data_IF_156506754337
#
_entry.id   IF_156506754337
#
_cell.length_a   1.000
_cell.length_b   1.000
_cell.length_c   1.000
_cell.angle_alpha   90.00
_cell.angle_beta   90.00
_cell.angle_gamma   90.00
#
_symmetry.space_group_name_H-M   'P 1'
#
loop_
_entity.id
_entity.type
_entity.pdbx_description
1 polymer ?
#
# COMPACT_ATOMS: atom_id res chain seq x y z
N UNK A 1 0.49 -6.43 -19.57
CA UNK A 1 0.09 -4.88 -18.37
C UNK A 1 -1.06 -5.93 -17.55
N UNK A 2 -2.48 -6.41 -18.20
CA UNK A 2 -3.36 -7.02 -17.75
C UNK A 2 -3.16 -8.38 -16.92
N UNK A 3 -2.30 -8.94 -16.84
CA UNK A 3 -2.24 -10.03 -16.11
C UNK A 3 -1.83 -9.74 -14.68
N UNK A 4 -0.91 -8.69 -14.54
CA UNK A 4 -0.55 -8.65 -13.03
C UNK A 4 -1.49 -7.79 -12.61
N UNK A 5 -2.70 -7.60 -13.31
CA UNK A 5 -3.59 -6.51 -12.71
C UNK A 5 -4.12 -7.86 -11.56
N UNK A 6 -4.79 -8.78 -11.77
CA UNK A 6 -5.45 -9.51 -11.38
C UNK A 6 -4.78 -10.67 -10.09
N UNK A 7 -3.29 -10.82 -10.38
CA UNK A 7 -2.77 -10.82 -9.01
C UNK A 7 -3.15 -9.71 -8.22
N UNK A 8 -2.65 -8.39 -8.34
CA UNK A 8 -2.48 -7.20 -7.56
C UNK A 8 -3.88 -7.12 -6.67
N UNK A 9 -5.38 -7.27 -7.10
CA UNK A 9 -6.47 -7.39 -6.72
C UNK A 9 -7.36 -8.46 -5.89
N UNK A 10 -6.94 -9.64 -6.40
CA UNK A 10 -7.06 -10.53 -5.34
C UNK A 10 -5.71 -11.07 -4.40
N UNK A 11 -4.81 -10.67 -4.30
CA UNK A 11 -3.84 -10.25 -3.37
C UNK A 11 -4.16 -9.17 -2.53
N UNK A 12 -4.37 -8.04 -2.85
CA UNK A 12 -4.36 -6.64 -2.50
C UNK A 12 -6.13 -7.29 -1.08
N UNK A 13 -6.82 -7.64 -1.69
CA UNK A 13 -8.57 -8.26 -1.31
C UNK A 13 -7.66 -9.54 0.10
N UNK A 14 -6.95 -10.17 0.10
CA UNK A 14 -6.46 -11.00 0.81
C UNK A 14 -5.09 -10.13 1.94
N UNK A 15 -4.76 -9.06 1.39
CA UNK A 15 -3.23 -8.13 2.35
C UNK A 15 -4.71 -7.27 3.45
N UNK A 16 -5.59 -7.05 2.76
CA UNK A 16 -6.83 -6.08 3.41
C UNK A 16 -7.58 -7.31 4.45
N UNK A 17 -8.10 -8.13 4.43
CA UNK A 17 -7.99 -9.04 5.74
C UNK A 17 -6.61 -9.46 6.59
N UNK A 18 -5.17 -9.83 5.98
CA UNK A 18 -4.34 -9.67 7.27
C UNK A 18 -3.97 -8.47 7.62
N UNK A 19 -3.95 -7.31 6.74
CA UNK A 19 -3.24 -5.91 7.32
C UNK A 19 -3.90 -5.11 8.03
N UNK A 20 -5.50 -5.53 8.26
CA UNK A 20 -6.31 -4.18 8.85
C UNK A 20 -6.91 -5.59 9.91
N UNK A 21 -6.54 -5.93 11.01
CA UNK A 21 -8.05 -6.20 12.22
C UNK A 21 -8.54 -4.87 12.01
N UNK A 22 -9.01 -4.27 10.80
CA UNK A 22 -10.23 -3.44 10.81
C UNK A 22 -12.09 -4.21 10.85
N UNK A 23 -12.10 -3.90 11.79
CA UNK A 23 -13.85 -4.70 12.23
C UNK A 23 -14.62 -4.88 11.14
N UNK A 24 -14.07 -5.51 9.88
CA UNK A 24 -15.16 -5.70 8.73
C UNK A 24 -15.15 -6.89 8.18
N UNK A 25 -15.97 -7.78 8.40
CA UNK A 25 -16.48 -9.27 7.82
C UNK A 25 -16.13 -10.36 9.07
N UNK A 26 -16.69 -10.04 9.98
CA UNK A 26 -16.42 -11.41 10.97
C UNK A 26 -18.02 -11.60 11.47
N UNK A 27 -17.88 -12.79 11.52
CA UNK A 27 -19.62 -12.99 11.88
C UNK A 27 -20.72 -13.63 11.02
N UNK A 28 -20.16 -14.37 10.09
CA UNK A 28 -21.19 -14.96 8.82
C UNK A 28 -21.17 -16.25 9.29
N UNK A 29 -20.73 -17.20 9.99
CA UNK A 29 -21.30 -18.36 10.39
C UNK A 29 -21.56 -18.02 11.57
N UNK A 30 -22.74 -19.06 11.87
CA UNK A 30 -23.88 -18.81 12.96
C UNK A 30 -23.06 -19.67 14.24
N UNK A 31 -22.62 -19.37 15.32
CA UNK A 31 -22.13 -19.86 16.09
C UNK A 31 -22.88 -21.25 17.05
N UNK A 32 -24.24 -21.41 16.90
CA UNK A 32 -25.07 -22.22 16.50
C UNK A 32 -24.54 -24.14 16.13
N UNK A 33 -23.54 -23.90 14.89
CA UNK A 33 -23.07 -25.16 14.45
C UNK A 33 -21.62 -25.66 15.68
N UNK A 34 -21.40 -27.06 15.47
CA UNK A 34 -20.72 -27.68 16.40
C UNK A 34 -19.84 -28.10 15.43
N UNK A 35 -18.41 -27.05 15.94
CA UNK A 35 -17.29 -27.38 14.57
C UNK A 35 -16.48 -28.20 14.78
N UNK A 36 -16.69 -29.11 15.40
CA UNK A 36 -16.20 -30.48 15.51
C UNK A 36 -16.18 -31.39 14.54
N UNK A 37 -17.08 -31.15 13.95
CA UNK A 37 -17.91 -32.09 12.38
C UNK A 37 -17.00 -31.60 11.75
N UNK A 38 -17.00 -30.57 11.23
CA UNK A 38 -15.93 -29.42 10.36
C UNK A 38 -14.55 -28.96 10.63
N UNK A 39 -14.17 -28.91 11.47
CA UNK A 39 -12.58 -28.48 12.25
C UNK A 39 -11.94 -29.69 13.00
N UNK A 40 -10.89 -30.16 12.61
CA UNK A 40 -9.98 -30.83 13.59
C UNK A 40 -9.02 -29.91 14.12
N UNK A 41 -8.92 -29.41 15.28
CA UNK A 41 -7.80 -28.60 15.92
C UNK A 41 -6.07 -29.45 15.88
N UNK A 42 -5.44 -28.51 15.74
CA UNK A 42 -3.54 -28.91 16.19
C UNK A 42 -3.45 -28.33 17.00
N UNK A 43 -2.28 -28.25 17.60
CA UNK A 43 -1.95 -27.56 18.47
C UNK A 43 -2.51 -26.03 18.58
N UNK A 44 -3.10 -25.87 19.81
CA UNK A 44 -3.36 -24.07 20.08
C UNK A 44 -3.22 -23.79 21.31
N UNK A 45 -2.90 -24.34 21.95
CA UNK A 45 -2.28 -23.46 23.23
C UNK A 45 -0.68 -24.11 23.79
N UNK A 46 -0.15 -23.11 24.60
CA UNK A 46 1.11 -22.89 24.66
C UNK A 46 2.41 -22.59 23.13
N UNK A 47 1.91 -21.93 22.77
CA UNK A 47 2.50 -21.34 20.96
C UNK A 47 3.35 -20.74 22.01
N UNK A 48 4.96 -20.95 21.52
CA UNK A 48 5.76 -20.10 21.53
C UNK A 48 6.11 -18.80 20.45
N UNK A 49 6.36 -17.68 21.35
CA UNK A 49 7.06 -16.86 20.84
C UNK A 49 7.92 -16.14 21.63
N UNK A 50 9.05 -15.90 20.81
CA UNK A 50 10.05 -14.88 20.93
C UNK A 50 10.23 -13.56 20.42
N UNK A 51 9.89 -12.91 21.67
CA UNK A 51 9.90 -11.05 21.16
C UNK A 51 11.16 -10.41 20.96
N UNK A 52 12.10 -11.16 20.74
CA UNK A 52 13.35 -10.70 20.52
C UNK A 52 13.83 -11.14 19.09
N UNK A 53 12.88 -12.51 19.07
CA UNK A 53 13.18 -13.15 17.27
C UNK A 53 12.22 -12.38 16.06
N UNK A 54 13.45 -12.29 14.93
CA UNK A 54 13.14 -12.10 13.79
C UNK A 54 11.31 -12.24 13.60
N UNK A 55 10.94 -12.87 13.47
CA UNK A 55 9.33 -13.55 13.23
C UNK A 55 8.45 -12.25 14.03
N UNK A 56 8.77 -12.17 14.95
CA UNK A 56 8.00 -10.70 16.13
C UNK A 56 8.49 -9.58 15.50
N UNK A 57 9.70 -9.25 15.23
CA UNK A 57 10.31 -8.00 14.53
C UNK A 57 9.73 -7.14 13.33
N UNK A 58 9.91 -9.14 12.36
CA UNK A 58 9.15 -8.26 10.83
C UNK A 58 7.78 -8.30 11.05
N UNK A 59 6.47 -8.86 11.97
CA UNK A 59 5.45 -8.65 11.80
C UNK A 59 5.17 -7.12 12.84
N UNK A 60 5.69 -6.58 13.78
CA UNK A 60 5.35 -5.58 14.28
C UNK A 60 5.97 -4.51 13.56
N UNK A 61 6.99 -4.44 12.74
CA UNK A 61 7.62 -3.47 11.99
C UNK A 61 6.63 -3.40 10.54
N UNK A 62 5.99 -4.42 10.47
CA UNK A 62 5.07 -4.31 9.40
C UNK A 62 3.41 -3.77 9.54
N UNK A 63 3.15 -3.99 10.47
CA UNK A 63 2.03 -3.49 11.06
C UNK A 63 2.24 -1.46 11.52
N UNK A 64 3.37 -1.39 11.66
CA UNK A 64 3.52 -0.31 11.97
C UNK A 64 3.85 0.71 10.70
N UNK A 65 4.66 0.32 9.82
CA UNK A 65 5.03 0.55 8.46
C UNK A 65 3.51 0.87 7.63
N UNK A 66 2.87 -0.22 7.89
CA UNK A 66 0.98 -0.04 7.23
C UNK A 66 0.43 0.93 7.59
N UNK A 67 0.25 0.91 9.33
CA UNK A 67 -0.04 2.52 9.73
C UNK A 67 0.27 3.92 9.36
N UNK A 68 1.60 3.37 9.24
CA UNK A 68 2.56 5.07 7.91
C UNK A 68 1.95 4.95 6.71
N UNK A 69 2.21 4.26 6.21
CA UNK A 69 1.56 3.84 4.80
C UNK A 69 0.05 4.57 4.29
N UNK A 70 -1.14 3.34 5.52
CA UNK A 70 -2.50 4.11 5.55
C UNK A 70 -2.64 5.06 5.61
N UNK A 71 -2.50 6.01 6.72
CA UNK A 71 -2.47 7.60 6.79
C UNK A 71 -1.72 8.29 6.66
N UNK A 72 -0.45 8.17 5.58
CA UNK A 72 0.00 9.28 5.34
C UNK A 72 1.16 9.95 6.29
N UNK A 73 1.75 8.86 7.25
CA UNK A 73 2.03 9.30 8.41
C UNK A 73 3.74 9.67 8.41
N UNK A 74 4.22 10.83 7.05
CA UNK A 74 4.75 11.56 6.77
C UNK A 74 5.67 12.66 6.90
N UNK A 75 6.62 13.80 7.55
CA UNK A 75 7.05 14.89 7.87
C UNK A 75 6.69 15.17 6.72
N UNK A 76 6.27 16.72 7.22
CA UNK A 76 5.66 17.87 6.06
C UNK A 76 5.98 19.10 6.51
N UNK A 77 6.00 19.66 5.83
CA UNK A 77 6.62 21.19 6.34
C UNK A 77 5.39 22.00 5.92
N UNK A 78 4.51 22.62 6.22
CA UNK A 78 3.00 22.79 5.79
C UNK A 78 2.94 24.85 6.28
N UNK A 79 4.32 25.16 6.38
CA UNK A 79 3.98 26.78 6.19
C UNK A 79 5.56 26.91 5.92
N UNK A 80 5.74 28.62 5.85
CA UNK A 80 6.81 28.85 5.32
C UNK A 80 6.93 29.62 3.49
N UNK A 81 8.29 29.29 3.00
CA UNK A 81 7.97 29.64 1.42
C UNK A 81 9.06 28.41 0.97
N UNK A 82 8.57 27.88 0.02
CA UNK A 82 9.82 27.09 -0.82
C UNK A 82 11.02 27.67 -1.06
N UNK A 83 11.84 26.78 -1.37
CA UNK A 83 13.36 26.90 -1.42
C UNK A 83 13.78 26.38 -2.91
N UNK A 84 14.94 26.78 -3.55
CA UNK A 84 15.88 25.06 -3.92
C UNK A 84 16.10 24.38 -3.13
N UNK A 85 15.69 22.98 -3.99
CA UNK A 85 15.95 21.85 -3.40
C UNK A 85 14.74 21.33 -2.75
N UNK A 86 13.92 21.84 -2.04
CA UNK A 86 12.98 21.55 -1.37
C UNK A 86 12.36 20.66 -2.52
N UNK A 87 11.44 19.44 -2.54
CA UNK A 87 10.39 18.84 -2.70
C UNK A 87 8.73 19.32 -2.23
N UNK A 88 8.06 19.78 -3.44
CA UNK A 88 6.91 20.49 -3.41
C UNK A 88 5.91 19.37 -3.53
N UNK A 89 4.91 19.21 -3.23
CA UNK A 89 3.96 18.77 -3.30
C UNK A 89 2.82 20.00 -3.91
N UNK A 90 2.47 19.79 -4.94
CA UNK A 90 1.82 20.84 -6.01
C UNK A 90 0.71 19.99 -6.37
N UNK A 91 -0.17 20.84 -6.20
CA UNK A 91 -1.66 20.59 -7.52
C UNK A 91 -1.53 21.86 -8.74
N UNK A 92 -1.49 21.80 -9.93
CA UNK A 92 -1.39 22.37 -10.90
C UNK A 92 -2.89 22.60 -12.26
N UNK A 93 -2.95 23.34 -12.82
CA UNK A 93 -3.83 23.46 -13.81
C UNK A 93 -3.06 24.60 -15.28
N UNK A 94 -2.68 24.28 -16.31
CA UNK A 94 -2.49 24.49 -17.21
C UNK A 94 -3.59 24.99 -18.51
N UNK A 95 -3.31 26.45 -18.56
CA UNK A 95 -4.15 26.92 -19.69
C UNK A 95 -3.73 27.30 -20.70
N UNK A 96 -4.09 27.05 -21.68
CA UNK A 96 -3.76 27.82 -22.94
C UNK A 96 -4.98 29.04 -23.71
N UNK A 97 -4.80 30.40 -23.51
CA UNK A 97 -6.05 30.99 -24.26
C UNK A 97 -7.02 31.02 -22.98
N UNK A 98 -6.81 30.85 -21.39
CA UNK A 98 -7.50 30.41 -20.65
C UNK A 98 -8.87 29.32 -20.21
N UNK A 99 -7.94 28.36 -21.06
CA UNK A 99 -8.91 26.89 -21.22
C UNK A 99 -7.73 25.86 -21.14
N UNK A 100 -7.82 25.01 -20.37
CA UNK A 100 -6.84 23.64 -19.60
C UNK A 100 -6.82 22.82 -20.45
N UNK A 101 -5.55 22.54 -20.88
CA UNK A 101 -5.07 21.72 -22.14
C UNK A 101 -4.63 20.19 -21.53
N UNK A 102 -4.78 19.37 -22.50
CA UNK A 102 -4.65 17.99 -22.17
C UNK A 102 -3.23 17.74 -21.46
N UNK A 103 -2.90 17.33 -20.79
CA UNK A 103 -1.58 17.29 -19.67
C UNK A 103 -1.21 18.16 -19.07
N UNK A 104 -1.74 19.42 -19.07
CA UNK A 104 -1.71 20.34 -18.73
C UNK A 104 -2.06 20.57 -16.98
N UNK A 105 -2.47 19.58 -16.30
CA UNK A 105 -3.28 19.64 -14.69
C UNK A 105 -2.69 17.88 -13.97
N UNK A 106 -2.76 18.26 -13.35
CA UNK A 106 -2.14 17.21 -12.44
C UNK A 106 -2.82 17.58 -10.79
N UNK A 107 -2.79 16.44 -9.47
CA UNK A 107 -3.21 17.03 -8.17
C UNK A 107 -1.78 15.88 -7.39
N UNK A 108 -1.77 17.03 -6.57
CA UNK A 108 -0.87 15.48 -5.52
C UNK A 108 0.91 15.49 -6.50
N UNK A 109 1.30 16.55 -7.21
CA UNK A 109 2.15 16.14 -7.62
C UNK A 109 4.06 16.58 -6.81
N UNK A 110 4.28 15.60 -6.84
CA UNK A 110 5.92 15.88 -5.88
C UNK A 110 6.49 16.47 -7.34
N UNK A 111 7.59 17.44 -6.93
CA UNK A 111 8.60 18.46 -7.59
C UNK A 111 9.88 18.93 -6.96
N UNK A 112 10.76 18.59 -7.29
CA UNK A 112 12.05 18.65 -6.96
C UNK A 112 12.24 20.17 -7.37
N UNK A 113 12.64 21.42 -6.64
CA UNK A 113 12.88 22.41 -7.00
C UNK A 113 14.42 22.68 -7.29
N UNK A 114 14.65 22.95 -8.98
CA UNK A 114 15.92 23.14 -9.25
C UNK A 114 15.86 21.73 -10.28
N UNK A 115 15.30 20.38 -10.13
CA UNK A 115 15.51 19.32 -11.20
C UNK A 115 14.97 19.35 -12.60
N UNK A 116 15.11 21.06 -13.08
CA UNK A 116 14.61 21.18 -14.12
C UNK A 116 14.04 20.37 -15.36
N UNK A 117 13.14 19.28 -14.58
CA UNK A 117 11.85 18.46 -15.27
C UNK A 117 10.89 18.68 -15.87
N UNK A 118 10.69 20.63 -14.88
CA UNK A 118 8.88 20.91 -15.45
C UNK A 118 9.72 22.06 -16.51
N UNK A 119 8.80 22.60 -17.78
CA UNK A 119 9.17 23.79 -18.94
C UNK A 119 10.20 24.75 -17.99
N UNK A 120 11.02 25.76 -18.62
CA UNK A 120 11.59 26.76 -17.76
C UNK A 120 11.06 27.76 -17.39
N UNK A 121 11.30 27.87 -16.00
CA UNK A 121 10.67 28.78 -15.42
C UNK A 121 9.31 28.52 -14.37
N UNK A 122 9.17 27.43 -14.51
CA UNK A 122 7.80 26.83 -13.67
C UNK A 122 8.80 26.39 -11.98
N UNK A 123 9.63 26.14 -12.29
CA UNK A 123 10.43 25.49 -11.05
C UNK A 123 10.82 26.95 -9.79
N UNK A 124 11.88 27.78 -11.55
CA UNK A 124 12.17 29.17 -10.43
C UNK A 124 10.99 29.78 -10.33
N UNK A 125 9.96 29.84 -10.39
CA UNK A 125 8.56 30.26 -10.55
C UNK A 125 7.27 30.62 -9.13
N UNK A 126 8.33 28.98 -8.56
CA UNK A 126 7.96 28.47 -7.62
C UNK A 126 8.37 29.49 -6.21
N UNK A 127 10.05 29.05 -6.44
CA UNK A 127 10.65 29.56 -5.34
C UNK A 127 10.56 30.96 -4.55
N UNK A 128 10.10 30.79 -3.39
CA UNK A 128 9.83 31.85 -2.61
C UNK A 128 8.10 32.10 -2.52
N UNK A 129 7.51 31.55 -3.09
CA UNK A 129 6.09 31.16 -2.73
C UNK A 129 5.89 30.38 -1.64
N UNK A 130 4.67 30.93 -1.46
CA UNK A 130 3.97 30.27 0.32
C UNK A 130 3.28 29.17 0.15
N UNK A 131 3.67 28.47 0.95
CA UNK A 131 3.00 26.89 1.57
C UNK A 131 1.86 27.48 1.59
N UNK A 132 0.89 26.12 0.51
CA UNK A 132 -0.47 26.41 1.35
C UNK A 132 -1.33 27.27 0.38
N UNK A 133 -0.77 27.99 -0.52
CA UNK A 133 -0.90 29.39 -1.44
C UNK A 133 -1.20 28.63 -2.65
N UNK A 134 -1.82 29.30 -3.70
CA UNK A 134 -1.74 29.26 -5.08
C UNK A 134 -1.09 30.48 -5.62
N UNK A 135 -0.39 30.37 -6.69
CA UNK A 135 0.62 31.06 -7.50
C UNK A 135 -0.07 30.95 -9.01
N UNK A 136 0.05 32.12 -9.54
CA UNK A 136 -0.01 31.91 -11.12
C UNK A 136 1.47 32.11 -11.87
N UNK A 137 1.63 31.38 -12.75
CA UNK A 137 2.43 31.13 -13.20
C UNK A 137 2.64 31.75 -14.95
N UNK A 138 3.04 32.53 -15.34
CA UNK A 138 2.95 33.16 -16.77
C UNK A 138 4.46 32.31 -17.53
N UNK A 139 4.20 31.44 -18.37
CA UNK A 139 5.35 30.66 -19.07
C UNK A 139 5.41 30.75 -20.73
N UNK A 140 6.10 30.32 -20.91
CA UNK A 140 5.72 29.92 -22.67
C UNK A 140 6.55 28.42 -22.68
N UNK A 141 6.15 27.55 -23.70
CA UNK A 141 6.70 26.41 -24.14
C UNK A 141 7.42 26.87 -24.90
N UNK A 142 9.08 25.94 -24.94
CA UNK A 142 9.94 26.21 -25.88
C UNK A 142 9.44 25.21 -27.35
N UNK A 143 10.09 26.20 -27.88
CA UNK A 143 9.46 26.03 -29.75
C UNK A 143 9.61 24.59 -30.25
N UNK A 144 10.64 24.03 -29.53
CA UNK A 144 10.78 22.70 -29.88
C UNK A 144 9.90 21.43 -29.19
N UNK A 145 9.22 21.83 -28.56
CA UNK A 145 8.53 21.42 -27.53
C UNK A 145 7.57 19.83 -28.11
N UNK A 146 7.21 18.66 -27.54
CA UNK A 146 7.12 17.66 -28.63
C UNK A 146 5.61 17.52 -28.78
N UNK A 147 4.50 18.94 -28.20
CA UNK A 147 3.10 18.79 -28.32
C UNK A 147 3.58 20.25 -29.64
N UNK A 148 3.38 20.01 -30.97
CA UNK A 148 3.14 21.02 -31.65
C UNK A 148 2.38 21.91 -31.95
N UNK A 149 1.03 21.77 -30.46
CA UNK A 149 -0.44 22.59 -30.34
C UNK A 149 0.15 23.44 -29.07
N UNK A 150 1.36 23.12 -28.64
CA UNK A 150 1.73 23.99 -27.40
C UNK A 150 3.32 24.59 -27.66
N UNK A 151 3.26 23.81 -28.44
CA UNK A 151 5.30 24.58 -29.00
C UNK A 151 5.19 26.37 -29.11
N UNK A 152 6.07 26.87 -28.59
CA UNK A 152 5.89 28.61 -28.97
C UNK A 152 5.10 29.00 -27.54
N UNK A 153 4.20 28.59 -27.74
CA UNK A 153 2.82 29.39 -27.19
C UNK A 153 3.00 29.31 -25.63
N UNK A 154 2.43 31.21 -25.04
CA UNK A 154 2.28 31.52 -24.01
C UNK A 154 1.05 31.00 -23.16
N UNK A 155 1.66 30.00 -21.90
CA UNK A 155 0.78 29.82 -21.09
C UNK A 155 0.12 30.34 -19.87
N UNK A 156 -0.66 29.99 -18.74
CA UNK A 156 -0.63 29.77 -17.29
C UNK A 156 -1.06 29.16 -16.31
N UNK A 157 -0.25 28.27 -15.80
CA UNK A 157 0.31 27.69 -14.59
C UNK A 157 -0.52 27.86 -13.37
N UNK A 158 -1.72 27.94 -13.08
CA UNK A 158 -2.15 28.17 -11.60
C UNK A 158 -1.30 26.78 -10.91
N UNK A 159 -0.67 27.34 -9.71
CA UNK A 159 0.35 25.98 -8.99
C UNK A 159 -0.80 26.77 -7.71
N UNK A 160 -0.67 25.53 -7.06
CA UNK A 160 -1.14 25.12 -4.95
C UNK A 160 -0.04 24.80 -4.89
N UNK A 161 0.40 25.31 -3.88
CA UNK A 161 1.89 24.30 -3.07
C UNK A 161 0.96 23.80 -2.19
N UNK A 162 1.08 22.69 -1.67
CA UNK A 162 0.54 21.82 -0.81
C UNK A 162 1.06 22.23 0.28
N UNK A 163 2.03 21.51 0.37
CA UNK A 163 3.33 21.03 1.67
C UNK A 163 4.71 20.67 1.14
N UNK A 164 5.70 21.17 1.91
CA UNK A 164 7.18 20.34 0.99
C UNK A 164 7.53 19.15 1.73
N UNK A 165 7.51 17.91 1.02
CA UNK A 165 8.18 16.32 1.04
C UNK A 165 9.35 16.30 2.13
N UNK A 166 9.50 16.07 3.24
CA UNK A 166 10.69 15.94 3.83
C UNK A 166 11.32 14.17 3.63
N UNK A 167 12.39 14.43 3.27
CA UNK A 167 13.10 13.36 2.51
C UNK A 167 14.37 12.77 3.65
N UNK A 168 14.47 11.64 4.06
CA UNK A 168 16.03 11.27 4.50
C UNK A 168 16.99 10.74 3.25
N UNK A 169 18.18 10.92 3.93
CA UNK A 169 19.24 10.14 2.84
C UNK A 169 19.89 9.19 3.82
N UNK A 170 19.98 8.02 3.79
CA UNK A 170 21.14 7.09 3.99
C UNK A 170 21.93 7.51 2.77
N UNK A 171 23.43 7.25 3.34
CA UNK A 171 24.42 7.11 2.69
C UNK A 171 25.15 5.79 2.86
N UNK A 172 24.63 4.91 3.58
CA UNK A 172 24.95 3.62 3.94
C UNK A 172 24.67 2.15 3.75
N UNK A 173 25.00 0.69 3.44
CA UNK A 173 24.10 0.04 3.13
C UNK A 173 24.33 -0.63 1.55
N UNK A 174 23.29 -1.39 1.16
CA UNK A 174 23.12 -2.27 0.37
C UNK A 174 22.00 -2.07 -0.51
N UNK A 175 22.25 -1.41 -1.90
CA UNK A 175 20.59 -1.23 -2.73
C UNK A 175 19.71 -2.28 -2.55
N UNK A 176 18.27 -2.23 -2.51
CA UNK A 176 17.22 -3.19 -2.78
C UNK A 176 16.42 -2.91 -3.91
N UNK A 177 15.50 -3.70 -4.17
CA UNK A 177 14.14 -3.00 -5.20
C UNK A 177 13.50 -2.34 -4.98
N UNK A 178 13.46 -1.69 -5.30
CA UNK A 178 12.05 -0.51 -4.51
C UNK A 178 12.47 0.79 -3.94
N UNK A 179 14.07 0.95 -3.60
CA UNK A 179 14.88 1.74 -3.36
C UNK A 179 15.17 3.03 -4.43
N UNK A 180 14.36 4.04 -4.13
CA UNK A 180 15.05 5.32 -4.60
C UNK A 180 16.36 5.76 -4.46
N UNK A 181 17.25 5.39 -5.73
CA UNK A 181 18.88 5.52 -5.24
C UNK A 181 18.86 6.99 -6.58
N UNK A 182 19.95 7.94 -5.54
CA UNK A 182 20.61 8.82 -6.13
C UNK A 182 21.56 8.36 -6.73
N UNK A 183 21.64 8.80 -8.30
CA UNK A 183 22.74 8.02 -8.80
C UNK A 183 23.36 9.26 -10.12
N UNK A 184 24.95 8.95 -10.60
CA UNK A 184 25.46 10.04 -11.16
C UNK A 184 25.74 8.78 -12.42
N UNK A 185 25.51 9.11 -13.68
CA UNK A 185 26.21 8.55 -14.77
C UNK A 185 26.54 8.32 -15.68
N UNK A 186 27.23 8.01 -16.91
CA UNK A 186 27.58 8.54 -17.70
C UNK A 186 28.07 7.46 -18.69
N UNK A 187 27.17 7.25 -19.41
CA UNK A 187 27.43 6.04 -20.33
C UNK A 187 28.05 6.52 -21.73
N UNK A 188 28.95 5.01 -22.50
CA UNK A 188 29.63 5.55 -23.63
C UNK A 188 29.48 4.53 -24.59
N UNK A 189 29.78 4.55 -25.70
CA UNK A 189 29.82 3.79 -26.51
C UNK A 189 30.85 3.47 -27.42
N UNK A 190 31.93 2.23 -27.80
CA UNK A 190 32.87 2.29 -28.04
C UNK A 190 33.71 3.55 -27.06
N UNK A 191 33.90 4.06 -26.24
CA UNK A 191 34.48 4.62 -25.21
C UNK A 191 34.52 6.02 -25.21
N UNK A 192 33.60 6.53 -26.31
CA UNK A 192 32.74 8.09 -26.63
C UNK A 192 31.38 7.94 -26.10
N UNK A 193 31.43 9.54 -25.12
CA UNK A 193 29.82 9.26 -24.60
C UNK A 193 28.89 10.20 -25.55
N UNK A 194 27.58 9.86 -25.49
CA UNK A 194 26.71 9.78 -26.66
C UNK A 194 25.63 11.16 -25.91
N UNK A 195 24.33 11.74 -26.71
CA UNK A 195 23.67 12.64 -25.81
C UNK A 195 22.64 11.77 -25.53
N UNK A 196 22.40 12.52 -24.56
CA UNK A 196 21.25 11.24 -23.17
C UNK A 196 21.74 10.67 -22.81
N UNK A 197 22.95 10.20 -22.33
CA UNK A 197 23.76 9.09 -21.94
C UNK A 197 23.97 9.60 -20.18
N UNK A 198 24.10 10.63 -19.84
CA UNK A 198 24.48 10.97 -18.55
C UNK A 198 24.33 12.11 -18.20
N UNK A 199 23.87 11.74 -16.50
CA UNK A 199 22.87 12.47 -15.70
C UNK A 199 23.80 12.70 -14.38
N UNK A 200 23.74 13.73 -13.64
CA UNK A 200 23.94 13.66 -12.31
C UNK A 200 22.82 14.38 -11.25
N UNK A 201 23.31 13.58 -10.01
CA UNK A 201 22.01 13.21 -9.36
C UNK A 201 20.71 13.21 -9.71
N UNK A 202 20.93 11.73 -10.60
CA UNK A 202 19.03 11.27 -11.09
C UNK A 202 18.75 10.58 -9.66
N UNK A 203 17.35 10.56 -9.52
CA UNK A 203 17.06 9.72 -8.57
C UNK A 203 15.85 8.70 -9.39
N UNK A 204 16.15 8.03 -9.29
CA UNK A 204 15.89 6.43 -10.26
C UNK A 204 15.34 5.05 -8.98
N UNK A 205 14.39 5.01 -9.22
CA UNK A 205 13.54 3.54 -8.05
C UNK A 205 14.00 2.28 -9.31
N UNK A 206 14.60 1.54 -7.98
CA UNK A 206 15.37 0.37 -8.57
C UNK A 206 13.70 -0.88 -9.09
N UNK A 207 13.90 -1.47 -10.09
CA UNK A 207 12.66 -2.30 -10.37
C UNK A 207 11.84 -1.51 -11.40
N UNK A 208 11.44 0.05 -11.20
CA UNK A 208 10.84 0.38 -12.23
C UNK A 208 10.44 0.67 -13.39
N UNK A 209 11.62 0.01 -14.33
CA UNK A 209 12.03 -0.07 -15.75
C UNK A 209 12.27 1.15 -16.61
N UNK A 210 12.52 2.12 -15.92
CA UNK A 210 12.96 3.42 -16.52
C UNK A 210 14.39 3.50 -17.37
N UNK A 211 15.31 2.58 -17.26
CA UNK A 211 16.39 2.36 -17.88
C UNK A 211 16.42 1.15 -18.68
N UNK A 212 17.16 0.97 -19.41
CA UNK A 212 17.49 -0.26 -20.19
C UNK A 212 17.52 -1.23 -19.97
N UNK A 213 17.27 -2.52 -20.09
CA UNK A 213 16.96 -3.67 -19.31
C UNK A 213 18.65 -4.02 -18.79
N UNK A 214 18.71 -4.66 -17.35
CA UNK A 214 19.88 -4.72 -16.51
C UNK A 214 20.14 -3.65 -16.07
N UNK A 215 19.88 -2.83 -16.34
CA UNK A 215 20.76 -1.08 -15.88
C UNK A 215 20.26 -1.10 -14.06
N UNK A 216 18.98 -1.15 -13.62
CA UNK A 216 18.59 -1.23 -12.35
C UNK A 216 18.42 -2.69 -11.46
N UNK A 217 18.72 -3.80 -12.23
CA UNK A 217 18.85 -5.06 -11.79
C UNK A 217 20.70 -5.27 -11.11
N UNK A 218 21.14 -5.18 -12.02
CA UNK A 218 22.50 -4.89 -11.84
C UNK A 218 23.13 -4.11 -10.80
N UNK A 219 22.29 -2.63 -10.10
CA UNK A 219 22.54 -2.00 -9.13
C UNK A 219 21.99 -2.22 -7.73
N UNK A 220 21.07 -3.27 -7.81
CA UNK A 220 20.36 -4.15 -6.65
C UNK A 220 21.63 -5.12 -6.19
N UNK A 221 22.20 -5.04 -4.54
CA UNK A 221 23.05 -5.55 -3.67
C UNK A 221 24.37 -4.82 -3.69
N UNK A 222 24.26 -3.48 -4.39
CA UNK A 222 25.61 -2.86 -4.91
C UNK A 222 25.88 -2.26 -3.17
N UNK A 223 26.74 -1.25 -2.86
CA UNK A 223 27.15 -0.56 -1.52
C UNK A 223 26.44 0.55 -2.02
N UNK A 224 26.04 1.57 -1.17
CA UNK A 224 25.69 3.00 -1.15
C UNK A 224 27.49 3.39 -1.34
N UNK A 225 27.26 4.47 -2.05
CA UNK A 225 29.00 5.11 -2.22
C UNK A 225 29.85 4.50 -3.49
N UNK A 226 29.53 3.54 -3.67
CA UNK A 226 30.12 2.49 -4.87
C UNK A 226 29.98 3.56 -6.05
N UNK A 227 31.09 3.22 -7.23
CA UNK A 227 31.29 3.63 -8.58
C UNK A 227 31.42 1.84 -9.40
N UNK A 228 30.28 1.50 -9.99
CA UNK A 228 29.70 0.64 -10.64
C UNK A 228 29.71 0.46 -12.21
N UNK A 229 30.41 -0.46 -13.06
CA UNK A 229 29.95 -0.30 -14.34
C UNK A 229 29.47 -1.26 -14.67
N UNK A 230 28.43 -1.03 -15.79
CA UNK A 230 27.56 -1.78 -15.97
C UNK A 230 27.90 -1.83 -17.49
N UNK A 231 28.01 -3.02 -17.97
CA UNK A 231 28.03 -3.33 -19.30
C UNK A 231 26.84 -3.97 -20.16
N UNK A 232 26.25 -3.09 -20.51
CA UNK A 232 24.33 -3.49 -21.02
C UNK A 232 24.41 -3.55 -22.73
N UNK A 233 23.44 -3.79 -23.03
CA UNK A 233 23.07 -3.57 -24.47
C UNK A 233 21.87 -2.92 -24.84
N UNK A 234 21.61 -1.45 -25.83
CA UNK A 234 20.21 -1.15 -25.91
C UNK A 234 19.17 -2.11 -27.51
N UNK A 235 17.88 -2.27 -26.35
CA UNK A 235 17.25 -2.72 -26.88
C UNK A 235 17.02 -2.91 -28.46
N UNK A 236 16.89 -3.50 -29.68
CA UNK A 236 16.90 -3.45 -31.16
C UNK A 236 15.74 -2.36 -31.35
N UNK A 237 14.56 -1.98 -30.31
CA UNK A 237 13.63 -0.88 -30.92
C UNK A 237 14.02 -0.24 -30.57
N UNK A 238 15.23 0.48 -30.05
CA UNK A 238 15.80 1.58 -29.14
C UNK A 238 15.51 2.56 -30.42
N UNK A 239 16.27 4.32 -30.28
CA UNK A 239 16.55 4.84 -31.36
C UNK A 239 17.62 4.53 -31.99
N UNK A 240 17.02 4.99 -33.43
CA UNK A 240 17.94 4.11 -34.65
C UNK A 240 19.79 4.44 -34.91
N UNK A 241 20.19 5.10 -33.90
CA UNK A 241 21.78 5.59 -33.35
C UNK A 241 22.00 4.49 -32.21
N UNK A 242 21.04 3.97 -31.56
CA UNK A 242 21.75 3.21 -30.18
C UNK A 242 20.95 2.13 -30.05
N UNK A 243 20.29 1.67 -31.04
CA UNK A 243 19.40 0.26 -30.94
C UNK A 243 20.59 -0.66 -31.38
N UNK A 244 20.26 -1.89 -30.49
CA UNK A 244 21.24 -3.13 -30.65
C UNK A 244 22.70 -3.16 -30.50
N UNK A 245 23.09 -1.64 -30.09
CA UNK A 245 24.57 -1.26 -29.84
C UNK A 245 25.24 -1.51 -27.95
N UNK A 246 26.26 -2.23 -27.86
CA UNK A 246 26.88 -2.54 -26.53
C UNK A 246 27.35 -1.12 -26.55
N UNK A 247 26.83 -0.47 -24.93
CA UNK A 247 26.86 0.62 -24.01
C UNK A 247 27.84 0.18 -22.78
N UNK A 248 28.84 1.21 -22.30
CA UNK A 248 29.21 0.78 -20.92
C UNK A 248 28.33 2.20 -20.30
N UNK A 249 28.04 2.15 -19.21
CA UNK A 249 27.19 2.97 -17.68
C UNK A 249 28.43 2.31 -16.77
N UNK A 250 28.92 4.19 -16.60
CA UNK A 250 29.76 4.05 -14.94
C UNK A 250 28.54 4.94 -14.53
N UNK A 251 28.52 4.21 -13.54
CA UNK A 251 27.10 4.48 -12.29
C UNK A 251 28.24 4.60 -10.88
N UNK A 252 28.04 6.39 -10.38
CA UNK A 252 28.29 6.79 -9.19
C UNK A 252 27.13 6.68 -8.62
N UNK A 253 26.81 6.02 -7.23
CA UNK A 253 25.86 5.63 -5.89
C UNK A 253 25.88 6.45 -5.38
N UNK A 254 24.64 7.45 -5.07
CA UNK A 254 25.61 8.43 -4.05
C UNK A 254 24.67 8.54 -2.82
N UNK A 255 23.32 8.26 -2.84
CA UNK A 255 22.78 7.89 -1.53
C UNK A 255 21.25 7.11 -1.91
N UNK A 256 20.62 6.51 -0.94
CA UNK A 256 19.62 6.12 -0.83
C UNK A 256 18.22 7.26 -0.53
N UNK A 257 17.23 7.31 -0.86
CA UNK A 257 16.27 8.73 -0.30
C UNK A 257 14.71 8.10 -0.06
N UNK A 258 13.98 7.91 1.28
CA UNK A 258 12.90 7.62 1.70
C UNK A 258 12.00 9.15 1.80
N UNK A 259 10.68 9.18 1.86
CA UNK A 259 9.88 10.09 2.88
C UNK A 259 10.60 9.44 4.35
N UNK A 260 10.61 10.98 4.82
CA UNK A 260 10.57 10.68 6.34
C UNK A 260 9.35 10.30 7.17
N UNK A 261 9.43 9.00 7.71
CA UNK A 261 7.92 8.47 8.63
C UNK A 261 8.34 9.43 9.58
N UNK A 262 7.34 9.87 10.25
CA UNK A 262 7.10 9.90 11.39
C UNK A 262 7.09 9.20 12.50
N UNK A 263 7.41 8.85 13.81
CA UNK A 263 7.72 8.17 14.72
C UNK A 263 6.49 7.98 15.23
N UNK A 264 6.08 7.20 16.00
CA UNK A 264 4.55 7.01 16.97
C UNK A 264 4.37 8.30 18.15
N UNK A 265 5.53 8.41 18.30
CA UNK A 265 5.25 9.75 19.46
C UNK A 265 5.12 10.91 18.62
N UNK A 266 4.95 10.64 16.95
CA UNK A 266 4.43 12.11 16.27
C UNK A 266 2.72 11.77 15.82
N UNK A 267 2.41 10.73 16.18
CA UNK A 267 1.17 10.42 15.12
C UNK A 267 0.20 9.72 16.17
N UNK A 268 0.67 8.79 17.10
CA UNK A 268 -0.39 8.20 17.93
C UNK A 268 -2.00 8.75 18.56
N UNK A 269 -1.55 10.71 18.35
CA UNK A 269 -2.74 11.33 18.51
C UNK A 269 -3.84 10.99 17.69
N UNK A 270 -3.25 11.20 16.30
CA UNK A 270 -3.95 10.81 14.84
C UNK A 270 -4.69 9.85 14.67
N UNK A 271 -4.35 8.59 15.27
CA UNK A 271 -4.84 7.53 15.56
C UNK A 271 -5.84 7.12 16.70
N UNK A 272 -6.07 8.24 17.34
CA UNK A 272 -6.91 8.43 18.45
C UNK A 272 -6.55 7.55 20.31
N UNK A 273 -5.47 7.27 20.02
CA UNK A 273 -4.66 6.65 20.98
C UNK A 273 -4.24 7.91 21.89
N UNK A 274 -4.72 7.64 23.43
CA UNK A 274 -4.59 8.78 24.50
C UNK A 274 -2.98 8.66 24.99
N UNK A 275 -1.74 7.96 24.88
CA UNK A 275 -0.40 8.10 25.03
C UNK A 275 0.03 7.18 23.71
N UNK A 276 1.44 7.37 23.74
CA UNK A 276 2.34 6.58 22.69
C UNK A 276 2.20 5.47 23.16
N UNK A 277 2.38 4.98 24.51
CA UNK A 277 2.44 3.88 25.34
C UNK A 277 1.17 3.04 24.52
N UNK A 278 -0.07 3.64 24.69
CA UNK A 278 -1.09 2.85 24.45
C UNK A 278 -1.09 2.50 23.01
N UNK A 279 -0.62 3.20 22.48
CA UNK A 279 -0.12 2.90 20.63
C UNK A 279 0.33 1.81 20.35
N UNK A 280 2.02 1.77 21.68
CA UNK A 280 2.73 0.51 21.41
C UNK A 280 2.50 -0.60 22.14
N UNK A 281 1.24 -0.65 23.33
CA UNK A 281 0.98 -1.77 23.39
C UNK A 281 -0.50 -2.73 22.30
N UNK A 282 -1.23 -1.64 22.29
CA UNK A 282 -1.68 -1.91 20.71
C UNK A 282 -0.91 -2.69 19.47
N UNK A 283 0.05 -2.02 19.16
CA UNK A 283 1.17 -2.32 18.07
C UNK A 283 1.39 -4.24 18.59
N UNK A 284 1.96 -4.38 20.05
CA UNK A 284 2.68 -5.98 20.42
C UNK A 284 1.15 -6.56 20.28
N UNK A 285 -0.21 -6.14 21.18
CA UNK A 285 -1.02 -7.26 20.93
C UNK A 285 -1.47 -7.50 19.27
N UNK A 286 -1.66 -6.76 18.45
CA UNK A 286 -1.57 -7.08 17.09
C UNK A 286 -1.17 -7.85 16.52
N UNK A 287 0.69 -7.62 17.12
CA UNK A 287 1.36 -8.63 16.63
C UNK A 287 1.23 -10.05 17.03
N UNK A 288 0.86 -10.14 18.57
CA UNK A 288 1.00 -11.48 18.66
C UNK A 288 -0.28 -12.20 18.50
N UNK A 289 -1.41 -11.37 18.25
CA UNK A 289 -2.65 -11.87 17.58
C UNK A 289 -2.27 -12.60 16.30
N UNK A 290 -1.55 -11.72 15.22
CA UNK A 290 -1.14 -12.41 13.80
C UNK A 290 -0.66 -13.65 14.22
N UNK A 291 0.88 -13.23 14.92
CA UNK A 291 1.57 -14.62 15.41
C UNK A 291 0.86 -15.83 15.45
N UNK A 292 0.10 -15.85 16.64
CA UNK A 292 -0.70 -16.77 17.46
C UNK A 292 -1.88 -17.03 16.12
N UNK A 293 -2.17 -16.55 15.82
CA UNK A 293 -3.61 -17.07 14.79
C UNK A 293 -3.02 -17.92 13.63
N UNK A 294 -1.64 -16.62 13.05
CA UNK A 294 -1.04 -17.77 11.79
C UNK A 294 -1.05 -19.45 11.92
N UNK A 295 0.11 -19.48 13.49
CA UNK A 295 0.13 -20.74 13.82
C UNK A 295 -0.77 -21.45 14.11
N UNK A 296 -1.99 -21.22 14.57
CA UNK A 296 -3.24 -21.79 15.04
C UNK A 296 -3.96 -22.73 13.74
N UNK A 297 -4.05 -21.53 12.89
CA UNK A 297 -4.56 -21.51 11.33
C UNK A 297 -3.89 -22.51 10.46
N UNK A 298 -2.61 -22.27 10.47
CA UNK A 298 -1.52 -23.17 9.89
C UNK A 298 -1.56 -24.88 10.37
N UNK A 299 -1.76 -25.36 11.73
CA UNK A 299 -2.11 -26.68 12.28
C UNK A 299 -3.06 -27.20 12.40
N UNK A 300 -4.38 -26.10 11.86
CA UNK A 300 -6.05 -26.53 11.82
C UNK A 300 -6.14 -27.25 10.52
N UNK A 301 -6.55 -28.19 10.44
CA UNK A 301 -7.84 -28.77 9.13
C UNK A 301 -9.39 -28.70 9.39
N UNK A 302 -9.40 -28.30 8.00
CA UNK A 302 -10.95 -27.88 7.47
C UNK A 302 -11.35 -29.23 6.64
N UNK A 303 -12.07 -30.05 7.29
CA UNK A 303 -12.70 -31.04 6.43
C UNK A 303 -13.50 -31.29 6.11
N UNK A 304 -14.31 -29.92 5.64
CA UNK A 304 -15.49 -29.37 4.87
C UNK A 304 -16.01 -28.40 5.41
N UNK A 305 -16.64 -27.39 4.21
CA UNK A 305 -17.10 -26.38 4.49
C UNK A 305 -18.70 -26.63 4.91
N UNK A 306 -19.42 -25.82 5.48
CA UNK A 306 -21.17 -25.45 5.84
C UNK A 306 -21.36 -25.21 4.61
N UNK A 307 -22.76 -25.84 3.88
CA UNK A 307 -22.90 -24.88 2.09
C UNK A 307 -23.67 -23.70 2.69
N UNK A 308 -24.42 -23.52 3.55
CA UNK A 308 -25.13 -22.19 3.56
C UNK A 308 -24.22 -21.13 3.57
N UNK A 309 -23.32 -21.35 4.42
CA UNK A 309 -22.48 -20.48 4.98
C UNK A 309 -21.24 -20.05 3.96
N UNK A 310 -21.04 -20.88 3.51
CA UNK A 310 -19.99 -21.04 2.09
C UNK A 310 -20.93 -20.58 1.10
N UNK A 311 -22.50 -20.16 0.57
CA UNK A 311 -22.25 -19.85 -0.52
C UNK A 311 -22.91 -17.83 -0.02
N UNK A 312 -23.02 -17.45 1.43
CA UNK A 312 -23.32 -16.30 1.60
C UNK A 312 -21.78 -15.51 1.98
N UNK A 313 -20.69 -16.51 1.80
CA UNK A 313 -19.03 -15.98 2.31
C UNK A 313 -19.09 -15.67 0.80
N UNK A 314 -19.33 -16.50 -0.28
CA UNK A 314 -18.76 -16.28 -1.65
C UNK A 314 -19.73 -15.11 -2.49
N UNK A 315 -21.18 -15.00 -1.65
CA UNK A 315 -21.37 -13.56 -2.57
C UNK A 315 -21.27 -12.18 -1.92
N UNK A 316 -20.50 -12.13 -0.23
CA UNK A 316 -19.49 -11.29 0.43
C UNK A 316 -18.25 -11.26 -0.16
N UNK A 317 -17.84 -11.89 -0.79
CA UNK A 317 -16.37 -11.96 -1.55
C UNK A 317 -16.75 -11.10 -2.62
N UNK A 318 -17.60 -11.86 -3.53
CA UNK A 318 -18.00 -11.02 -4.97
C UNK A 318 -18.43 -9.61 -4.70
N UNK A 319 -19.33 -9.09 -3.94
CA UNK A 319 -19.33 -7.49 -3.18
C UNK A 319 -18.41 -6.98 -3.03
N UNK A 320 -17.01 -7.35 -2.42
CA UNK A 320 -16.08 -6.51 -1.79
C UNK A 320 -14.74 -6.61 -2.54
N UNK A 321 -15.25 -7.35 -3.80
CA UNK A 321 -14.30 -8.00 -5.35
C UNK A 321 -15.18 -6.00 -6.02
N UNK A 322 -16.15 -6.39 -6.29
CA UNK A 322 -17.02 -5.34 -6.87
C UNK A 322 -16.16 -3.62 -6.62
N UNK A 323 -16.71 -3.73 -4.86
CA UNK A 323 -16.35 -2.45 -4.27
C UNK A 323 -14.92 -1.73 -4.55
N UNK A 324 -13.27 -3.12 -4.37
CA UNK A 324 -12.20 -2.99 -4.79
C UNK A 324 -11.81 -2.59 -6.29
N UNK A 325 -12.62 -2.67 -7.04
CA UNK A 325 -12.46 -1.86 -8.56
C UNK A 325 -13.08 -1.07 -8.88
N UNK A 326 -13.81 -0.43 -8.04
CA UNK A 326 -14.67 0.35 -7.59
C UNK A 326 -13.43 1.75 -7.53
N UNK A 327 -13.13 1.26 -6.01
CA UNK A 327 -12.04 2.02 -5.38
C UNK A 327 -10.94 2.06 -6.28
N UNK A 328 -10.12 1.55 -6.75
CA UNK A 328 -8.84 1.13 -7.60
C UNK A 328 -9.29 1.88 -9.09
N UNK A 329 -10.01 1.81 -9.88
CA UNK A 329 -10.20 2.10 -11.24
C UNK A 329 -11.60 3.07 -11.59
N UNK A 330 -12.08 3.50 -10.31
CA UNK A 330 -13.13 4.35 -10.36
C UNK A 330 -14.99 3.69 -11.38
N UNK A 331 -15.83 4.32 -10.91
CA UNK A 331 -17.21 3.56 -11.25
C UNK A 331 -17.34 3.05 -12.87
N UNK A 332 -15.93 3.85 -13.24
CA UNK A 332 -16.33 3.13 -15.20
C UNK A 332 -15.67 1.26 -15.06
N UNK A 333 -15.15 0.92 -14.62
CA UNK A 333 -14.87 -0.61 -14.43
C UNK A 333 -15.63 -1.14 -13.44
N UNK A 334 -16.52 -1.92 -14.25
CA UNK A 334 -17.75 -2.98 -13.59
C UNK A 334 -16.86 -4.30 -13.54
N UNK A 335 -17.62 -4.93 -12.74
CA UNK A 335 -17.15 -6.78 -12.92
C UNK A 335 -17.52 -7.25 -14.49
N UNK A 336 -18.47 -7.26 -15.15
CA UNK A 336 -18.46 -7.66 -16.23
C UNK A 336 -17.43 -6.82 -17.37
N UNK A 337 -16.68 -5.59 -17.01
CA UNK A 337 -16.03 -5.14 -17.78
C UNK A 337 -14.49 -5.98 -17.44
N UNK A 338 -14.35 -6.34 -16.20
CA UNK A 338 -13.34 -7.23 -15.84
C UNK A 338 -13.27 -8.55 -16.53
N UNK A 339 -14.51 -9.31 -15.85
CA UNK A 339 -14.21 -10.83 -16.62
C UNK A 339 -13.91 -10.59 -17.99
N UNK A 340 -14.52 -9.65 -18.93
CA UNK A 340 -14.31 -9.76 -20.64
C UNK A 340 -12.71 -9.41 -20.94
N UNK A 341 -12.40 -8.38 -20.49
CA UNK A 341 -10.68 -7.86 -20.45
C UNK A 341 -9.78 -8.62 -19.52
N UNK A 342 -10.85 -10.15 -19.34
CA UNK A 342 -9.51 -11.13 -18.35
C UNK A 342 -9.80 -12.61 -19.37
N UNK A 343 -10.79 -12.73 -20.16
CA UNK A 343 -11.48 -13.61 -20.58
C UNK A 343 -11.65 -14.49 -20.05
N UNK A 344 -12.63 -14.46 -18.55
CA UNK A 344 -12.90 -15.12 -17.49
C UNK A 344 -14.79 -15.38 -17.57
N UNK A 345 -14.77 -16.54 -17.41
CA UNK A 345 -16.34 -17.14 -16.86
C UNK A 345 -16.59 -16.16 -15.84
N UNK A 346 -18.08 -16.08 -15.08
CA UNK A 346 -18.73 -16.27 -14.07
C UNK A 346 -18.64 -17.70 -13.15
N UNK A 347 -18.27 -18.22 -13.76
CA UNK A 347 -18.12 -19.37 -12.78
C UNK A 347 -16.37 -19.91 -12.40
N UNK A 348 -15.48 -19.33 -13.48
CA UNK A 348 -14.24 -19.03 -12.85
C UNK A 348 -14.03 -18.29 -11.81
N UNK A 349 -14.83 -17.10 -12.24
CA UNK A 349 -14.83 -15.96 -10.98
C UNK A 349 -15.20 -16.24 -9.95
N UNK A 350 -15.77 -17.04 -9.83
CA UNK A 350 -16.59 -17.60 -8.25
C UNK A 350 -15.96 -18.78 -7.61
N UNK A 351 -15.05 -19.82 -8.55
CA UNK A 351 -14.08 -20.22 -8.25
C UNK A 351 -13.05 -19.50 -7.32
N UNK A 352 -12.49 -18.42 -7.82
CA UNK A 352 -11.06 -17.38 -7.55
C UNK A 352 -11.84 -17.17 -6.27
N UNK A 353 -12.98 -16.49 -6.21
CA UNK A 353 -13.99 -15.72 -5.18
C UNK A 353 -13.77 -16.98 -3.96
N UNK A 354 -14.29 -17.84 -4.28
CA UNK A 354 -14.22 -19.41 -3.28
C UNK A 354 -12.91 -19.81 -2.90
N UNK A 355 -11.61 -19.71 -3.71
CA UNK A 355 -10.51 -20.33 -3.21
C UNK A 355 -9.69 -18.86 -2.55
N UNK A 356 -9.99 -18.22 -3.06
CA UNK A 356 -9.00 -16.98 -2.42
C UNK A 356 -9.51 -16.13 -1.35
N UNK A 357 -11.29 -15.49 -1.28
CA UNK A 357 -11.68 -15.16 -0.57
C UNK A 357 -13.11 -16.16 0.81
N UNK A 358 -13.80 -16.68 -0.18
CA UNK A 358 -14.73 -17.55 1.03
C UNK A 358 -13.94 -18.81 1.94
N UNK A 359 -13.21 -19.15 1.40
CA UNK A 359 -12.51 -20.35 2.24
C UNK A 359 -11.45 -20.10 3.18
N UNK A 360 -10.61 -19.29 2.98
CA UNK A 360 -9.69 -18.66 4.08
C UNK A 360 -10.14 -18.00 5.16
N UNK A 361 -11.51 -16.63 5.08
CA UNK A 361 -12.06 -16.36 5.95
C UNK A 361 -13.35 -17.32 6.70
N UNK A 362 -13.81 -18.40 6.24
CA UNK A 362 -14.46 -19.37 7.08
C UNK A 362 -13.59 -20.33 7.17
N UNK A 363 -12.20 -20.55 7.22
CA UNK A 363 -11.40 -21.33 7.94
C UNK A 363 -10.82 -20.42 9.24
N UNK A 364 -10.73 -19.51 9.09
CA UNK A 364 -10.65 -18.52 10.43
C UNK A 364 -11.72 -18.72 11.36
N UNK A 365 -13.01 -18.66 11.15
CA UNK A 365 -13.94 -18.30 11.99
C UNK A 365 -14.43 -19.45 12.44
N UNK A 366 -14.71 -20.74 11.37
CA UNK A 366 -14.64 -22.11 12.13
C UNK A 366 -13.34 -22.36 12.88
N UNK A 367 -12.27 -22.39 12.79
CA UNK A 367 -11.17 -22.42 13.98
C UNK A 367 -11.32 -21.61 14.94
N UNK A 368 -11.60 -20.02 15.17
CA UNK A 368 -12.11 -19.69 16.35
C UNK A 368 -13.18 -20.39 17.02
N UNK A 369 -13.88 -20.68 16.47
CA UNK A 369 -15.40 -21.33 17.23
C UNK A 369 -15.18 -22.67 17.83
N UNK A 370 -14.27 -23.84 16.94
CA UNK A 370 -13.80 -24.88 17.46
C UNK A 370 -13.00 -24.40 18.57
N UNK A 371 -12.24 -23.34 18.94
CA UNK A 371 -11.59 -23.33 19.98
C UNK A 371 -12.29 -23.13 21.02
N UNK A 372 -13.14 -22.28 20.83
CA UNK A 372 -14.37 -21.44 21.96
C UNK A 372 -15.11 -22.67 22.73
N UNK A 373 -15.44 -23.25 21.92
CA UNK A 373 -16.31 -24.68 22.31
C UNK A 373 -15.72 -25.81 22.90
N UNK A 374 -13.82 -26.39 22.56
CA UNK A 374 -13.20 -26.91 22.81
C UNK A 374 -12.52 -26.13 24.37
N UNK A 375 -12.01 -24.76 24.71
CA UNK A 375 -11.81 -24.11 25.67
C UNK A 375 -12.90 -24.23 26.60
N UNK A 376 -13.52 -24.60 25.98
CA UNK A 376 -15.18 -23.99 27.48
C UNK A 376 -15.49 -22.74 27.60
N UNK A 377 -14.80 -21.56 26.63
CA UNK A 377 -15.23 -20.74 26.92
C UNK A 377 -17.04 -20.50 26.78
N UNK A 378 -17.06 -19.09 27.94
CA UNK A 378 -18.52 -18.75 28.01
C UNK A 378 -18.97 -17.42 27.23
N UNK A 379 -20.03 -18.02 26.68
CA UNK A 379 -20.63 -16.73 26.08
C UNK A 379 -21.42 -15.73 26.79
N UNK A 380 -20.91 -14.66 26.97
CA UNK A 380 -21.95 -13.84 27.92
C UNK A 380 -22.73 -12.76 26.92
N UNK A 381 -24.02 -12.38 27.12
CA UNK A 381 -25.15 -11.75 26.69
C UNK A 381 -25.15 -10.81 26.89
N UNK A 382 -24.69 -9.98 28.10
CA UNK A 382 -24.30 -8.68 28.85
C UNK A 382 -23.14 -8.27 28.00
N UNK A 383 -21.88 -8.84 28.10
CA UNK A 383 -21.04 -8.31 27.67
C UNK A 383 -21.18 -8.41 26.14
N UNK A 384 -21.40 -9.12 25.23
CA UNK A 384 -21.63 -8.69 23.82
C UNK A 384 -22.67 -8.02 23.79
N UNK A 385 -23.86 -7.50 24.39
CA UNK A 385 -24.64 -5.93 24.44
C UNK A 385 -24.02 -5.15 24.65
N UNK A 386 -22.53 -4.99 25.16
CA UNK A 386 -21.50 -3.70 25.79
C UNK A 386 -21.15 -3.45 24.60
N UNK A 387 -20.36 -4.79 24.21
CA UNK A 387 -19.30 -4.74 22.96
C UNK A 387 -19.97 -4.23 21.73
N UNK A 388 -21.68 -4.94 21.10
CA UNK A 388 -22.15 -4.49 20.58
C UNK A 388 -22.78 -2.65 20.07
N UNK A 389 -22.79 -1.81 21.39
CA UNK A 389 -22.79 -0.59 21.32
C UNK A 389 -21.59 -0.32 21.43
N UNK A 390 -20.46 -0.56 21.83
CA UNK A 390 -18.88 -0.21 21.63
C UNK A 390 -18.54 0.06 20.02
N UNK A 391 -18.82 -1.00 19.34
CA UNK A 391 -18.58 -1.25 18.28
C UNK A 391 -19.09 -0.04 16.88
N UNK A 392 -20.58 0.00 17.51
CA UNK A 392 -21.46 0.76 16.55
C UNK A 392 -21.16 2.35 17.14
N UNK A 393 -20.76 2.85 18.16
CA UNK A 393 -20.19 3.84 18.52
C UNK A 393 -19.46 4.17 17.98
N UNK A 394 -18.04 3.44 17.84
CA UNK A 394 -17.04 3.48 16.83
C UNK A 394 -16.94 4.11 15.81
N UNK A 395 -17.98 4.06 14.78
CA UNK A 395 -18.36 4.66 13.54
C UNK A 395 -18.51 5.95 13.74
N UNK A 396 -18.43 6.97 15.03
CA UNK A 396 -18.77 8.08 15.10
C UNK A 396 -20.14 8.80 13.56
N UNK A 397 -21.02 7.68 13.42
CA UNK A 397 -21.78 7.96 12.55
C UNK A 397 -23.14 7.58 12.85
N UNK A 398 -24.13 8.31 12.51
CA UNK A 398 -25.76 8.21 12.89
C UNK A 398 -26.24 7.48 12.15
N UNK A 399 -25.50 7.65 10.66
CA UNK A 399 -26.01 6.29 9.97
C UNK A 399 -25.68 5.07 9.95
N UNK A 400 -25.37 4.56 10.71
CA UNK A 400 -24.62 3.23 11.58
C UNK A 400 -24.93 3.00 12.32
N UNK A 401 -25.47 1.49 12.84
CA UNK A 401 -27.01 1.22 13.50
C UNK A 401 -25.76 -0.09 13.79
N UNK A 402 -26.67 -0.99 14.78
CA UNK A 402 -26.64 -2.49 14.87
C UNK A 402 -27.08 -3.53 13.54
N UNK A 403 -28.32 -2.80 13.51
CA UNK A 403 -28.76 -3.38 12.27
C UNK A 403 -28.61 -3.22 10.98
N UNK A 404 -28.18 -1.73 10.50
CA UNK A 404 -26.74 -1.58 9.57
C UNK A 404 -25.65 -2.48 9.33
N UNK A 405 -24.96 -2.69 10.79
CA UNK A 405 -24.00 -3.61 10.52
C UNK A 405 -24.51 -4.89 10.06
N UNK A 406 -25.52 -5.57 10.65
CA UNK A 406 -25.98 -6.88 10.39
C UNK A 406 -26.14 -6.51 8.76
N UNK A 407 -27.02 -6.08 8.29
CA UNK A 407 -27.12 -6.59 6.79
C UNK A 407 -26.30 -6.04 6.23
N UNK A 408 -24.87 -5.53 6.48
CA UNK A 408 -23.84 -5.67 5.35
C UNK A 408 -22.77 -6.50 5.82
N UNK A 409 -22.75 -7.31 6.84
CA UNK A 409 -21.99 -7.97 7.58
C UNK A 409 -22.37 -9.62 8.21
N UNK A 410 -24.25 -9.73 8.21
CA UNK A 410 -24.47 -11.12 8.16
C UNK A 410 -24.75 -11.17 10.19
N UNK A 411 -25.76 -11.47 10.07
CA UNK A 411 -26.98 -11.96 11.58
C UNK A 411 -25.78 -12.24 12.48
N UNK A 412 -24.33 -12.63 12.48
CA UNK A 412 -23.51 -12.95 13.41
C UNK A 412 -22.44 -12.23 14.01
N UNK A 413 -22.57 -10.84 12.86
CA UNK A 413 -21.47 -10.11 13.18
C UNK A 413 -20.69 -9.84 14.29
N UNK A 414 -21.69 -9.86 15.26
CA UNK A 414 -21.32 -8.83 16.71
C UNK A 414 -20.81 -10.04 17.55
N UNK A 415 -21.29 -11.59 17.23
CA UNK A 415 -21.15 -12.19 18.16
C UNK A 415 -19.61 -13.14 17.62
N UNK A 416 -19.54 -12.84 16.16
CA UNK A 416 -18.24 -13.41 15.60
C UNK A 416 -17.32 -12.41 16.56
N UNK A 417 -17.09 -11.41 16.97
CA UNK A 417 -16.16 -10.05 17.00
C UNK A 417 -16.26 -10.58 18.23
N UNK A 418 -17.58 -10.84 19.25
CA UNK A 418 -17.09 -10.91 20.46
C UNK A 418 -16.37 -12.47 20.52
N UNK A 419 -16.70 -13.83 20.32
CA UNK A 419 -16.10 -14.72 20.18
C UNK A 419 -14.49 -14.58 19.82
N UNK A 420 -14.03 -13.96 18.65
CA UNK A 420 -12.96 -14.18 18.11
C UNK A 420 -12.16 -13.37 19.41
N UNK A 421 -12.48 -12.13 20.01
CA UNK A 421 -11.87 -11.64 21.31
C UNK A 421 -11.52 -12.46 22.36
N UNK A 422 -12.42 -13.33 22.70
CA UNK A 422 -12.08 -14.08 23.52
C UNK A 422 -11.15 -15.65 23.68
N UNK A 423 -11.74 -16.21 22.40
CA UNK A 423 -10.38 -16.76 21.80
C UNK A 423 -8.96 -16.15 21.86
N UNK A 424 -8.88 -15.15 20.88
CA UNK A 424 -7.34 -14.56 21.40
C UNK A 424 -6.61 -14.19 22.28
N UNK A 425 -7.29 -13.61 23.43
CA UNK A 425 -7.16 -13.23 25.03
C UNK A 425 -6.66 -14.53 25.48
N UNK A 426 -7.43 -15.67 25.30
CA UNK A 426 -7.36 -17.01 25.69
C UNK A 426 -6.16 -17.48 25.39
N UNK A 427 -5.92 -17.61 23.76
CA UNK A 427 -4.66 -17.68 23.36
C UNK A 427 -3.59 -17.43 23.60
N UNK A 428 -3.50 -15.53 23.74
CA UNK A 428 -2.13 -15.33 24.47
C UNK A 428 -1.84 -15.24 25.20
N UNK A 429 -3.08 -15.47 26.67
CA UNK A 429 -2.72 -16.09 28.02
C UNK A 429 -2.09 -17.34 28.33
N UNK A 430 -2.29 -18.20 27.11
CA UNK A 430 -1.94 -19.70 27.29
C UNK A 430 -0.44 -19.64 26.51
N UNK A 431 -0.22 -19.01 25.55
CA UNK A 431 1.15 -18.88 24.85
C UNK A 431 2.15 -18.56 25.99
N UNK A 432 3.34 -18.66 25.54
CA UNK A 432 4.14 -19.06 26.03
C UNK A 432 5.42 -17.34 25.49
N UNK A 433 5.56 -16.23 25.82
CA UNK A 433 5.72 -15.45 25.45
C UNK A 433 7.10 -15.05 26.42
N UNK A 434 8.28 -14.89 25.34
CA UNK A 434 9.71 -14.51 26.16
C UNK A 434 10.35 -13.61 25.69
#
# INVERSE_FOLDING_TARGET
MMKKIISLVLALALVFAFVGCTKANKGRIKYNLKMDKFVTLGEYEGIKIDTNGKEYKDVYSQFMNSDIQSFDFYAKVTEGKLKKGDVANIDYVGKLNGVAFEGGTASNQELELGSNTFISGFEEGLIGAEIGKSIDLNLTFPKDYGNTELAGKAVVFTVKVNHVVIYDKTTEGTLKNGDTVNIDFTGKLNGKEFDGGSAKGYNLVLGSGQFIEGFEEKLVGKKIGDTVDLNLKFPTNYTAELAGKDVLFTVKINYVTAKRALTPEEYYEELDYKSVEEYYDSLKDRTLENIIMTKVLADAEVKKYPKAEKKMATELGKKAFEANLRQYYGDSVTLEYYLTANNMTDEQFEEEVVKNYSKPLMQEEMVIYAIFDKADLKFEKDALTKKTKEIVASYKSDKVTEKTLKEQNGEGYFEGIYIQEKVVDYLIEKAKIS
#
